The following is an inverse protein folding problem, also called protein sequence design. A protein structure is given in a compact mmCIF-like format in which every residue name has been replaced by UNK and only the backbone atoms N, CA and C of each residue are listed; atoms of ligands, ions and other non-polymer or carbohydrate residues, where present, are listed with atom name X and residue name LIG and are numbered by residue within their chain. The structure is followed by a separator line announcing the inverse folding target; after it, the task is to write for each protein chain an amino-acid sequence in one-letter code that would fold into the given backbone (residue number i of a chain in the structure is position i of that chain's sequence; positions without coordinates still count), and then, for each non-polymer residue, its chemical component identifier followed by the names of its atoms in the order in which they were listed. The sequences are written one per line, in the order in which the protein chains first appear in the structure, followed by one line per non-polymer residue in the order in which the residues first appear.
data_IF_114533263201
#
_entry.id   IF_114533263201
#
_cell.length_a   1.000
_cell.length_b   1.000
_cell.length_c   1.000
_cell.angle_alpha   90.00
_cell.angle_beta   90.00
_cell.angle_gamma   90.00
#
_symmetry.space_group_name_H-M   'P 1'
#
loop_
_entity.id
_entity.type
_entity.pdbx_description
1 polymer ?
#
# COMPACT_ATOMS: atom_id res chain seq x y z
N UNK A 1 -29.85 10.79 40.44
CA UNK A 1 -30.19 10.01 39.08
C UNK A 1 -30.43 10.87 38.21
N UNK A 2 -29.96 11.64 37.50
CA UNK A 2 -30.24 12.78 36.46
C UNK A 2 -30.14 11.97 34.61
N UNK A 3 -31.52 12.02 34.38
CA UNK A 3 -31.54 11.11 33.50
C UNK A 3 -30.56 11.72 32.42
N UNK A 4 -29.67 10.84 31.46
CA UNK A 4 -28.79 11.01 30.52
C UNK A 4 -29.23 11.27 29.09
N UNK A 5 -29.59 12.73 29.12
CA UNK A 5 -30.02 13.02 27.57
C UNK A 5 -29.70 12.48 26.35
N UNK A 6 -30.33 11.62 25.84
CA UNK A 6 -29.86 10.95 24.95
C UNK A 6 -30.79 12.10 23.52
N UNK A 7 -28.81 13.09 22.89
CA UNK A 7 -28.89 13.54 22.16
C UNK A 7 -29.61 12.98 20.64
N UNK A 8 -30.27 13.79 19.50
CA UNK A 8 -30.86 13.30 18.31
C UNK A 8 -29.80 12.12 17.62
N UNK A 9 -30.69 10.71 17.86
CA UNK A 9 -29.69 9.83 16.85
C UNK A 9 -29.00 10.24 15.34
N UNK A 10 -28.20 10.62 15.13
CA UNK A 10 -27.24 11.02 14.14
C UNK A 10 -27.54 10.18 13.21
N UNK A 11 -28.01 11.11 11.91
CA UNK A 11 -28.84 10.59 10.66
C UNK A 11 -27.14 9.52 10.10
N UNK A 12 -27.83 7.91 9.44
CA UNK A 12 -27.07 7.44 9.16
C UNK A 12 -26.10 8.02 7.67
N UNK A 13 -26.05 8.95 7.33
CA UNK A 13 -25.15 8.99 6.18
C UNK A 13 -24.15 10.08 6.96
N UNK A 14 -24.38 10.30 8.11
CA UNK A 14 -23.10 11.01 8.47
C UNK A 14 -21.90 10.46 9.12
N UNK A 15 -22.27 9.35 9.15
CA UNK A 15 -21.70 8.04 9.73
C UNK A 15 -21.03 7.61 7.84
N UNK A 16 -21.53 7.37 7.16
CA UNK A 16 -21.21 7.17 5.55
C UNK A 16 -20.58 7.65 4.55
N UNK A 17 -20.67 9.41 5.37
CA UNK A 17 -19.65 10.14 4.09
C UNK A 17 -18.32 10.16 4.49
N UNK A 18 -17.98 10.21 5.83
CA UNK A 18 -15.99 9.99 6.03
C UNK A 18 -16.05 8.43 5.32
N UNK A 19 -16.76 7.54 5.14
CA UNK A 19 -16.18 6.12 4.84
C UNK A 19 -16.38 6.37 3.26
N UNK A 20 -17.05 6.89 2.84
CA UNK A 20 -16.90 7.24 1.11
C UNK A 20 -15.78 8.17 0.65
N UNK A 21 -15.79 9.10 1.41
CA UNK A 21 -14.57 10.29 1.28
C UNK A 21 -13.32 9.39 1.15
N UNK A 22 -12.98 8.55 2.18
CA UNK A 22 -11.60 7.73 2.02
C UNK A 22 -11.53 6.37 1.23
N UNK A 23 -12.81 6.16 1.16
CA UNK A 23 -13.33 5.14 -0.27
C UNK A 23 -12.94 5.73 -1.69
N UNK A 24 -13.24 6.86 -1.75
CA UNK A 24 -12.76 7.56 -2.90
C UNK A 24 -11.55 8.13 -3.32
N UNK A 25 -10.84 8.60 -2.07
CA UNK A 25 -9.36 8.79 -2.23
C UNK A 25 -8.62 7.62 -2.19
N UNK A 26 -8.89 6.26 -1.83
CA UNK A 26 -8.26 5.21 -1.65
C UNK A 26 -8.53 4.39 -3.45
N UNK A 27 -9.40 4.88 -3.91
CA UNK A 27 -10.05 4.05 -5.18
C UNK A 27 -8.80 5.18 -6.31
N UNK A 28 -8.23 5.83 -5.97
CA UNK A 28 -7.47 7.02 -6.71
C UNK A 28 -6.03 6.79 -6.29
N UNK A 29 -5.71 6.00 -5.57
CA UNK A 29 -4.23 6.07 -4.85
C UNK A 29 -3.56 5.01 -5.88
N UNK A 30 -3.89 4.31 -6.39
CA UNK A 30 -3.04 2.92 -7.78
C UNK A 30 -3.24 3.41 -8.79
N UNK A 31 -4.59 3.58 -9.64
CA UNK A 31 -4.82 3.46 -11.28
C UNK A 31 -3.91 4.65 -11.68
N UNK A 32 -3.68 5.69 -11.35
CA UNK A 32 -2.86 6.91 -12.04
C UNK A 32 -1.47 6.12 -12.32
N UNK A 33 -0.94 5.17 -11.75
CA UNK A 33 1.16 4.88 -11.62
C UNK A 33 0.86 3.78 -12.67
N UNK A 34 -0.59 2.48 -11.77
CA UNK A 34 -0.57 1.13 -12.93
C UNK A 34 -0.90 1.47 -14.04
N UNK A 35 -1.62 2.54 -14.53
CA UNK A 35 -1.60 2.46 -15.96
C UNK A 35 -0.65 3.35 -16.43
N UNK A 36 0.85 3.42 -16.39
CA UNK A 36 1.62 3.51 -17.15
C UNK A 36 2.41 2.56 -17.71
N UNK A 37 2.44 1.33 -17.31
CA UNK A 37 3.11 -0.13 -17.11
C UNK A 37 2.68 -0.37 -18.97
N UNK A 38 1.30 -0.77 -19.33
CA UNK A 38 0.36 -1.09 -20.22
C UNK A 38 0.88 -0.04 -21.48
N UNK A 39 0.88 1.23 -21.31
CA UNK A 39 1.11 2.33 -22.11
C UNK A 39 2.57 2.57 -22.42
N UNK A 40 3.62 1.92 -21.78
CA UNK A 40 5.28 2.26 -22.40
C UNK A 40 5.60 2.53 -23.43
N UNK A 41 4.96 1.61 -24.36
CA UNK A 41 5.06 1.66 -25.72
C UNK A 41 5.07 2.92 -26.67
N UNK A 42 3.26 3.60 -26.44
CA UNK A 42 2.65 4.61 -27.20
C UNK A 42 3.53 5.70 -26.00
N UNK A 43 4.38 6.09 -25.03
CA UNK A 43 4.77 6.79 -24.78
C UNK A 43 6.29 7.16 -25.17
N UNK A 44 7.17 5.94 -25.40
CA UNK A 44 7.89 5.66 -26.15
C UNK A 44 8.18 6.45 -27.23
N UNK A 45 7.04 6.18 -28.27
CA UNK A 45 6.81 6.70 -29.47
C UNK A 45 6.36 7.79 -29.92
N UNK A 46 5.74 8.51 -28.44
CA UNK A 46 4.91 9.46 -28.49
C UNK A 46 5.89 10.71 -27.96
N UNK A 47 6.81 10.27 -26.81
CA UNK A 47 8.21 10.77 -26.76
C UNK A 47 9.56 10.78 -27.65
N UNK A 48 9.96 9.87 -28.10
CA UNK A 48 10.92 9.87 -28.65
C UNK A 48 11.81 9.32 -27.25
N UNK A 49 11.25 8.58 -26.61
CA UNK A 49 12.15 8.47 -25.11
C UNK A 49 12.31 6.52 -25.59
N UNK A 50 13.95 6.04 -25.41
CA UNK A 50 13.79 4.72 -25.70
C UNK A 50 12.73 3.92 -24.40
N UNK A 51 12.14 2.56 -24.30
CA UNK A 51 11.45 2.06 -22.96
C UNK A 51 11.99 2.32 -21.70
N UNK A 52 13.34 1.75 -22.34
CA UNK A 52 14.56 1.48 -20.75
C UNK A 52 13.88 2.44 -19.98
N UNK A 53 14.38 3.45 -20.61
CA UNK A 53 14.23 4.87 -19.62
C UNK A 53 13.33 4.95 -18.80
N UNK A 54 12.04 4.94 -19.87
CA UNK A 54 10.45 4.91 -19.39
C UNK A 54 9.99 3.98 -18.29
N UNK A 55 10.74 2.50 -18.41
CA UNK A 55 10.80 1.70 -17.28
C UNK A 55 11.28 2.15 -15.99
N UNK A 56 11.79 3.32 -15.89
CA UNK A 56 12.07 3.72 -14.32
C UNK A 56 10.81 3.92 -13.42
N UNK A 57 9.52 4.75 -14.46
CA UNK A 57 8.56 4.81 -14.35
C UNK A 57 7.61 3.90 -13.63
N UNK A 58 7.68 2.84 -13.62
CA UNK A 58 6.93 1.21 -13.33
C UNK A 58 7.62 1.50 -11.57
N UNK A 59 9.20 1.96 -11.49
CA UNK A 59 9.60 1.24 -10.30
C UNK A 59 9.75 2.59 -8.99
N UNK A 60 9.65 3.59 -9.87
CA UNK A 60 9.47 5.36 -8.51
C UNK A 60 9.14 4.62 -8.11
N UNK A 61 7.54 4.82 -8.12
CA UNK A 61 6.74 4.81 -6.80
C UNK A 61 6.97 3.91 -5.31
N UNK A 62 7.49 2.86 -5.48
CA UNK A 62 7.80 2.16 -4.62
C UNK A 62 9.04 2.94 -3.81
N UNK A 63 10.12 3.86 -4.16
CA UNK A 63 10.96 4.01 -4.19
C UNK A 63 10.53 5.88 -3.06
N UNK A 64 9.48 6.45 -3.84
CA UNK A 64 8.82 7.11 -3.90
C UNK A 64 8.08 7.50 -2.12
N UNK A 65 7.53 5.87 -2.35
CA UNK A 65 6.77 5.63 -0.99
C UNK A 65 8.02 5.18 0.33
N UNK A 66 9.25 4.74 0.01
CA UNK A 66 9.90 4.51 0.80
C UNK A 66 10.11 6.10 1.73
N UNK A 67 10.68 6.67 0.81
CA UNK A 67 11.29 7.70 1.03
C UNK A 67 10.24 9.42 1.38
N UNK A 68 9.18 9.08 1.30
CA UNK A 68 8.06 10.46 1.65
C UNK A 68 7.20 9.87 2.92
N UNK A 69 6.96 8.54 2.84
CA UNK A 69 6.08 7.67 3.89
C UNK A 69 6.57 8.60 5.56
N UNK A 70 7.65 8.86 6.12
CA UNK A 70 8.21 9.62 6.68
C UNK A 70 7.48 10.54 7.15
N UNK A 71 7.41 11.71 6.12
CA UNK A 71 7.08 13.12 6.20
C UNK A 71 5.43 13.03 6.91
N UNK A 72 4.68 12.21 6.40
CA UNK A 72 3.51 11.93 6.76
C UNK A 72 2.72 12.21 7.88
N UNK A 73 3.35 12.18 9.38
CA UNK A 73 3.02 12.04 10.75
C UNK A 73 3.07 13.28 10.64
N UNK A 74 4.43 13.81 10.47
CA UNK A 74 4.74 15.30 10.25
C UNK A 74 3.80 16.38 9.86
N UNK A 75 3.16 15.98 8.34
CA UNK A 75 2.05 16.85 7.91
C UNK A 75 1.05 16.63 8.81
N UNK A 76 0.64 15.82 9.33
CA UNK A 76 -0.20 15.40 10.32
C UNK A 76 -0.55 16.11 11.46
N UNK A 77 0.55 15.98 12.09
CA UNK A 77 0.46 16.54 13.16
C UNK A 77 0.59 18.25 12.99
N UNK A 78 1.00 18.94 12.01
CA UNK A 78 0.62 19.95 11.45
C UNK A 78 -0.48 20.99 11.20
N UNK A 79 -1.00 19.52 10.53
CA UNK A 79 -2.41 20.39 9.58
C UNK A 79 -3.37 19.61 9.89
N UNK A 80 -3.61 18.62 10.43
CA UNK A 80 -4.62 17.54 11.16
C UNK A 80 -4.27 16.62 10.05
N UNK A 81 -4.75 15.08 10.32
CA UNK A 81 -4.93 13.98 9.17
C UNK A 81 -5.49 14.45 8.30
N UNK A 82 -6.74 14.83 8.09
CA UNK A 82 -7.78 14.97 7.18
C UNK A 82 -7.27 16.09 6.41
N UNK A 83 -6.50 17.11 6.71
CA UNK A 83 -6.10 18.33 5.76
C UNK A 83 -4.53 17.77 5.04
N UNK A 84 -4.33 16.90 5.88
CA UNK A 84 -2.92 16.69 5.23
C UNK A 84 -3.26 15.09 4.58
N UNK A 85 -4.12 14.46 4.18
CA UNK A 85 -4.77 13.76 2.94
C UNK A 85 -5.03 14.33 2.07
N UNK A 86 -6.24 15.41 2.17
CA UNK A 86 -6.29 16.39 0.96
C UNK A 86 -5.10 17.13 0.62
N UNK A 87 -3.77 17.26 1.31
CA UNK A 87 -2.18 18.22 0.91
C UNK A 87 -1.83 16.57 -0.02
N UNK A 88 -1.84 15.30 0.54
CA UNK A 88 -1.96 13.65 -0.56
C UNK A 88 -2.27 14.14 -1.77
N UNK A 89 -3.81 14.64 -2.06
CA UNK A 89 -4.61 14.60 -2.95
C UNK A 89 -4.27 15.34 -3.86
N UNK A 90 -4.00 16.62 -3.06
CA UNK A 90 -3.81 17.83 -4.42
C UNK A 90 -2.50 17.41 -4.86
N UNK A 91 -1.77 17.12 -4.47
CA UNK A 91 -0.33 16.91 -5.01
C UNK A 91 -0.12 15.76 -5.83
N UNK A 92 -1.28 14.65 -5.74
CA UNK A 92 -1.54 13.51 -6.80
C UNK A 92 -2.45 14.40 -8.20
N UNK A 93 -3.35 15.04 -7.72
CA UNK A 93 -3.74 16.25 -8.81
C UNK A 93 -3.18 16.80 -9.44
N UNK A 94 -2.16 17.71 -9.00
CA UNK A 94 -1.11 18.77 -9.53
C UNK A 94 -0.05 17.86 -10.34
N UNK A 95 0.43 16.68 -9.75
CA UNK A 95 1.63 15.75 -10.31
C UNK A 95 0.68 15.01 -11.52
N UNK A 96 -0.88 14.47 -12.05
CA UNK A 96 -1.48 14.19 -13.02
C UNK A 96 -1.28 15.12 -14.06
N UNK A 97 -1.76 16.58 -13.58
CA UNK A 97 -1.55 17.23 -14.58
C UNK A 97 -0.32 18.01 -15.22
N UNK A 98 0.50 17.73 -14.14
CA UNK A 98 1.82 18.16 -15.14
C UNK A 98 2.56 17.15 -16.16
N UNK A 99 1.66 15.86 -16.24
CA UNK A 99 2.08 15.21 -16.65
C UNK A 99 2.37 14.91 -18.93
N UNK A 100 1.46 16.22 -19.10
CA UNK A 100 0.96 16.12 -20.51
C UNK A 100 2.48 17.26 -21.01
N UNK A 101 3.04 17.57 -19.90
CA UNK A 101 4.25 18.33 -20.05
C UNK A 101 5.62 17.99 -20.78
N UNK A 102 4.90 16.88 -21.56
CA UNK A 102 6.82 16.04 -22.28
C UNK A 102 7.16 15.26 -21.39
N UNK A 103 8.47 15.26 -22.01
CA UNK A 103 9.46 14.01 -20.87
C UNK A 103 9.56 14.46 -19.10
N UNK A 104 9.71 15.33 -19.61
CA UNK A 104 10.27 16.46 -17.84
C UNK A 104 8.71 16.22 -17.22
N UNK A 105 7.92 16.69 -17.74
CA UNK A 105 6.39 16.55 -17.25
C UNK A 105 6.08 15.22 -16.82
N UNK A 106 6.45 14.09 -17.82
CA UNK A 106 5.56 12.82 -17.35
C UNK A 106 6.68 12.72 -15.65
N UNK A 107 8.22 12.79 -15.71
CA UNK A 107 8.95 12.01 -14.57
C UNK A 107 8.56 12.96 -13.66
N UNK A 108 8.49 14.36 -13.06
CA UNK A 108 8.11 15.01 -12.50
C UNK A 108 6.74 14.69 -11.78
N UNK A 109 5.91 14.54 -12.77
CA UNK A 109 4.03 14.68 -12.29
C UNK A 109 3.90 13.47 -11.64
N UNK A 110 5.07 12.16 -12.46
CA UNK A 110 5.36 10.84 -11.59
C UNK A 110 5.62 10.85 -10.00
N UNK A 111 7.03 11.69 -9.86
CA UNK A 111 7.00 11.86 -8.93
C UNK A 111 6.07 12.62 -7.98
N UNK A 112 5.47 13.70 -8.42
CA UNK A 112 5.00 14.57 -7.08
C UNK A 112 3.74 13.42 -6.69
N UNK A 113 3.20 12.77 -8.16
CA UNK A 113 1.44 12.16 -7.50
C UNK A 113 1.95 11.34 -6.82
N UNK A 114 3.15 10.21 -6.99
CA UNK A 114 3.84 9.18 -5.91
C UNK A 114 4.16 9.52 -4.33
N UNK A 115 4.47 10.56 -4.05
CA UNK A 115 4.79 11.68 -3.36
C UNK A 115 3.39 11.76 -2.39
N UNK A 116 2.38 12.30 -3.39
CA UNK A 116 0.94 12.56 -2.96
C UNK A 116 0.34 11.28 -1.96
N UNK A 117 0.72 9.73 -3.17
CA UNK A 117 -0.32 8.82 -2.94
C UNK A 117 0.68 8.01 -1.73
N UNK A 118 1.60 8.09 -1.28
CA UNK A 118 2.43 8.17 -0.15
C UNK A 118 1.96 8.81 1.07
N UNK A 119 1.67 9.75 1.29
CA UNK A 119 1.40 10.68 2.44
C UNK A 119 -0.19 10.02 2.21
N UNK A 120 -1.15 9.79 1.69
CA UNK A 120 -1.96 10.07 1.38
C UNK A 120 -2.48 7.71 2.13
N UNK A 121 -1.74 6.86 1.77
CA UNK A 121 -1.50 6.08 1.64
C UNK A 121 -1.17 5.64 3.06
N UNK A 122 -0.26 6.06 3.97
CA UNK A 122 0.31 6.51 5.36
C UNK A 122 -0.72 6.48 6.20
N UNK A 123 -1.95 8.12 5.81
CA UNK A 123 -2.66 8.49 6.60
C UNK A 123 -3.91 8.15 6.96
N UNK A 124 -4.27 7.18 5.33
CA UNK A 124 -5.84 6.53 5.45
C UNK A 124 -6.22 5.93 6.63
N UNK A 125 -4.95 4.89 6.96
CA UNK A 125 -5.49 3.88 8.43
C UNK A 125 -5.94 5.05 9.62
N UNK A 126 -4.85 6.27 9.34
CA UNK A 126 -4.92 7.23 11.05
C UNK A 126 -6.01 8.13 10.60
N UNK A 127 -6.93 8.13 9.30
CA UNK A 127 -7.79 9.08 9.60
C UNK A 127 -9.03 8.07 9.25
N UNK A 128 -9.21 6.86 8.84
CA UNK A 128 -9.97 6.06 9.08
C UNK A 128 -10.18 5.57 10.98
N UNK A 129 -9.09 5.86 11.92
CA UNK A 129 -9.20 5.39 13.07
C UNK A 129 -10.18 7.02 13.74
N UNK A 130 -9.22 7.84 13.24
CA UNK A 130 -9.91 9.48 13.52
C UNK A 130 -11.57 9.12 13.52
N UNK A 131 -12.06 8.88 12.33
CA UNK A 131 -13.50 9.06 12.42
C UNK A 131 -13.97 7.78 13.22
N UNK A 132 -13.63 6.70 13.12
CA UNK A 132 -14.12 5.47 13.37
C UNK A 132 -13.52 4.76 15.29
N UNK A 133 -12.99 5.14 15.29
CA UNK A 133 -12.58 4.89 16.83
C UNK A 133 -11.82 3.33 16.40
N UNK A 134 -12.01 2.04 17.21
CA UNK A 134 -12.21 0.90 17.39
C UNK A 134 -13.08 0.08 16.50
N UNK A 135 -13.87 0.95 15.55
CA UNK A 135 -14.36 0.38 14.51
C UNK A 135 -13.90 0.90 13.09
N UNK A 136 -12.81 1.29 12.70
CA UNK A 136 -12.22 1.52 11.50
C UNK A 136 -11.96 -0.12 10.76
N UNK A 137 -11.89 -0.85 11.31
CA UNK A 137 -11.51 -2.34 10.31
C UNK A 137 -12.22 -2.00 9.28
N UNK A 138 -13.78 -2.32 9.19
CA UNK A 138 -14.38 -2.09 8.12
C UNK A 138 -14.11 -1.02 6.91
N UNK A 139 -13.68 -0.12 7.55
CA UNK A 139 -13.54 0.89 6.25
C UNK A 139 -12.25 0.77 6.05
N UNK A 140 -11.01 0.69 6.70
CA UNK A 140 -9.93 -0.28 6.06
C UNK A 140 -9.97 -1.03 5.30
N UNK A 141 -10.92 -2.19 5.01
CA UNK A 141 -11.02 -3.36 4.31
C UNK A 141 -11.91 -3.08 3.05
N UNK A 142 -12.63 -1.77 3.31
CA UNK A 142 -13.26 -1.02 1.99
C UNK A 142 -12.15 -0.49 1.32
N UNK A 143 -11.25 0.74 1.97
CA UNK A 143 -10.31 1.66 1.65
C UNK A 143 -9.04 0.52 0.66
N UNK A 144 -9.09 -0.59 1.34
CA UNK A 144 -7.84 -1.59 1.03
C UNK A 144 -8.22 -2.47 -0.22
N UNK A 145 -9.90 -2.77 -0.04
CA UNK A 145 -10.26 -3.39 -1.34
C UNK A 145 -10.58 -2.22 -2.78
N UNK A 146 -10.78 -1.02 -2.45
CA UNK A 146 -10.25 0.19 -3.70
C UNK A 146 -9.56 0.17 -4.14
N UNK A 147 -8.19 0.75 -3.19
CA UNK A 147 -6.78 0.34 -3.93
C UNK A 147 -6.31 -0.98 -5.01
N UNK A 148 -6.81 -1.64 -4.43
CA UNK A 148 -7.26 -3.36 -5.42
C UNK A 148 -7.77 -3.19 -7.03
N UNK A 149 -9.03 -2.40 -6.74
CA UNK A 149 -9.75 -1.98 -7.85
C UNK A 149 -9.56 -0.93 -8.50
N UNK A 150 -9.08 0.15 -7.73
CA UNK A 150 -7.74 1.27 -8.86
C UNK A 150 -6.91 0.37 -9.77
N UNK A 151 -6.08 -0.27 -9.12
CA UNK A 151 -4.50 -0.80 -9.99
C UNK A 151 -5.59 -1.90 -11.13
N UNK A 152 -6.39 -1.95 -10.93
CA UNK A 152 -7.09 -3.08 -11.64
C UNK A 152 -7.66 -2.30 -13.24
N UNK A 153 -8.21 -1.13 -12.45
CA UNK A 153 -8.99 -0.11 -13.89
C UNK A 153 -8.04 0.65 -14.37
N UNK A 154 -6.98 0.58 -13.44
CA UNK A 154 -5.40 1.73 -13.81
C UNK A 154 -5.19 0.88 -15.00
N UNK A 155 -4.58 -0.48 -14.78
CA UNK A 155 -3.95 -1.21 -15.92
C UNK A 155 -5.07 -1.59 -17.19
N UNK A 156 -6.60 -2.14 -17.06
CA UNK A 156 -7.08 -2.23 -17.90
C UNK A 156 -7.82 -1.33 -18.43
N UNK A 157 -8.02 -0.23 -18.30
CA UNK A 157 -8.68 0.83 -18.79
C UNK A 157 -7.18 2.28 -19.59
N UNK A 158 -5.98 1.57 -19.41
CA UNK A 158 -4.82 2.55 -20.21
C UNK A 158 -5.21 2.06 -21.46
N UNK A 159 -4.67 1.11 -22.37
CA UNK A 159 -5.22 1.65 -23.77
C UNK A 159 -6.34 1.79 -24.45
N UNK A 160 -7.60 1.25 -23.55
CA UNK A 160 -9.13 2.11 -24.63
C UNK A 160 -8.76 3.54 -23.61
N UNK A 161 -8.67 4.23 -23.27
CA UNK A 161 -8.23 5.55 -22.71
C UNK A 161 -6.78 5.96 -23.67
N UNK A 162 -5.86 5.43 -24.19
CA UNK A 162 -5.66 6.02 -25.25
C UNK A 162 -5.89 5.85 -26.55
N UNK A 163 -6.42 4.78 -27.11
CA UNK A 163 -7.38 4.90 -28.01
C UNK A 163 -8.47 5.41 -28.30
N UNK A 164 -9.03 6.32 -27.12
CA UNK A 164 -10.00 7.08 -27.22
C UNK A 164 -9.23 8.81 -27.43
N UNK A 165 -8.36 8.38 -27.11
CA UNK A 165 -7.75 9.83 -26.75
C UNK A 165 -6.65 9.99 -28.19
N UNK A 166 -6.15 9.51 -28.51
CA UNK A 166 -4.93 9.12 -29.70
C UNK A 166 -4.13 9.78 -28.82
N UNK A 167 -3.47 9.51 -27.65
CA UNK A 167 -2.60 9.99 -27.42
C UNK A 167 -2.10 9.51 -25.62
N UNK A 168 -1.23 8.66 -25.84
CA UNK A 168 -0.94 8.24 -24.08
C UNK A 168 -0.88 9.45 -23.16
N UNK A 169 0.10 10.28 -23.56
CA UNK A 169 -0.30 11.36 -22.22
C UNK A 169 -1.79 12.04 -21.35
N UNK A 170 -2.24 12.07 -22.90
CA UNK A 170 -3.78 12.85 -22.53
C UNK A 170 -4.39 11.58 -21.92
N UNK A 171 -4.60 10.32 -22.13
CA UNK A 171 -5.04 8.87 -21.49
C UNK A 171 -5.19 8.97 -20.05
N UNK A 172 -3.31 8.77 -19.43
CA UNK A 172 -2.98 9.18 -18.58
C UNK A 172 -3.84 10.26 -17.95
N UNK A 173 -4.08 11.34 -18.55
CA UNK A 173 -4.33 12.38 -17.89
C UNK A 173 -5.62 12.79 -17.16
N UNK A 174 -6.35 11.92 -17.51
CA UNK A 174 -8.18 11.36 -17.38
C UNK A 174 -8.50 10.92 -16.31
N UNK A 175 -7.25 10.02 -15.53
CA UNK A 175 -7.32 10.08 -13.97
C UNK A 175 -7.47 11.22 -13.41
N UNK A 176 -7.00 12.24 -13.53
CA UNK A 176 -6.87 13.94 -13.04
C UNK A 176 -8.66 13.41 -12.50
N UNK A 177 -9.84 13.46 -13.49
CA UNK A 177 -11.29 13.38 -13.16
C UNK A 177 -11.97 12.98 -11.74
N UNK A 178 -11.31 11.46 -12.06
CA UNK A 178 -11.47 10.92 -10.24
C UNK A 178 -10.87 11.54 -9.06
N UNK A 179 -9.54 11.78 -9.27
CA UNK A 179 -9.25 12.45 -8.16
C UNK A 179 -9.67 13.88 -7.70
N UNK A 180 -10.20 14.68 -8.65
CA UNK A 180 -10.80 16.27 -8.12
C UNK A 180 -12.06 15.42 -7.59
N UNK A 181 -13.03 14.77 -8.20
CA UNK A 181 -14.08 14.54 -6.81
C UNK A 181 -13.56 14.03 -6.10
N UNK A 182 -12.57 12.94 -5.47
CA UNK A 182 -12.06 12.49 -4.59
C UNK A 182 -11.63 13.87 -3.97
N UNK A 183 -10.78 14.86 -4.00
CA UNK A 183 -10.14 16.03 -3.65
C UNK A 183 -11.62 16.91 -3.12
N UNK A 184 -12.58 17.20 -3.88
CA UNK A 184 -13.75 17.79 -3.48
C UNK A 184 -14.49 17.47 -2.26
N UNK A 185 -14.43 15.93 -2.29
CA UNK A 185 -15.12 15.05 -0.97
C UNK A 185 -14.52 15.06 0.45
N UNK A 186 -13.02 15.25 0.08
CA UNK A 186 -12.46 16.11 0.91
C UNK A 186 -12.21 17.09 1.74
N UNK A 187 -11.65 17.75 0.86
CA UNK A 187 -12.23 19.43 0.68
C UNK A 187 -13.27 19.49 2.44
N UNK A 188 -14.75 18.69 1.82
CA UNK A 188 -15.92 19.10 2.34
C UNK A 188 -15.18 18.17 3.64
N UNK A 189 -15.48 16.96 3.70
CA UNK A 189 -14.83 16.36 5.00
C UNK A 189 -13.66 17.24 6.11
N UNK A 190 -13.02 17.68 5.41
CA UNK A 190 -11.54 18.39 6.33
C UNK A 190 -12.10 19.42 6.51
N UNK A 191 -13.30 20.40 6.47
CA UNK A 191 -13.87 21.88 6.57
C UNK A 191 -14.66 21.30 7.62
N UNK A 192 -15.58 20.37 7.79
CA UNK A 192 -16.47 19.81 9.07
C UNK A 192 -15.61 19.49 9.89
N UNK A 193 -14.44 19.12 9.80
CA UNK A 193 -13.54 19.04 11.26
C UNK A 193 -12.81 20.00 11.78
N UNK A 194 -12.87 21.43 11.34
CA UNK A 194 -12.02 22.59 11.84
C UNK A 194 -12.30 22.09 13.68
N UNK A 195 -10.92 21.59 14.58
CA UNK A 195 -11.11 21.48 15.56
C UNK A 195 -10.17 20.69 16.18
N UNK A 196 -9.67 19.66 15.69
CA UNK A 196 -8.90 18.36 16.22
C UNK A 196 -7.51 19.03 16.31
N UNK A 197 -7.35 18.81 17.55
CA UNK A 197 -5.69 19.70 18.23
C UNK A 197 -4.88 19.61 17.34
N UNK A 198 -3.99 20.26 17.54
CA UNK A 198 -3.08 19.86 16.38
C UNK A 198 -2.15 19.27 17.95
N UNK A 199 -1.86 17.76 17.24
CA UNK A 199 -0.98 16.99 18.06
C UNK A 199 0.28 17.59 18.41
N UNK A 200 0.52 17.30 19.94
CA UNK A 200 1.73 18.28 20.39
C UNK A 200 3.36 17.91 19.21
N UNK A 201 4.11 18.84 18.85
CA UNK A 201 4.88 18.54 17.91
C UNK A 201 6.16 17.74 18.51
N UNK A 202 5.87 17.46 20.02
CA UNK A 202 7.18 16.52 20.55
C UNK A 202 7.34 15.04 20.67
N UNK A 203 6.57 14.21 19.47
CA UNK A 203 6.84 12.62 19.47
C UNK A 203 8.08 12.36 18.86
N UNK A 204 8.88 11.34 19.07
CA UNK A 204 9.55 10.41 18.78
C UNK A 204 9.74 9.68 17.16
N UNK A 205 10.86 10.32 16.63
CA UNK A 205 10.91 10.69 15.01
C UNK A 205 10.54 9.19 14.72
N UNK A 206 9.61 9.10 13.59
CA UNK A 206 9.82 7.66 12.70
C UNK A 206 10.40 6.62 12.94
N UNK A 207 12.14 6.86 12.66
CA UNK A 207 12.78 5.70 13.11
C UNK A 207 12.43 5.36 14.50
N UNK A 208 12.57 5.79 15.66
CA UNK A 208 12.64 6.42 16.84
C UNK A 208 11.21 4.78 17.20
N UNK A 209 10.19 5.02 16.04
CA UNK A 209 9.37 3.60 16.64
C UNK A 209 9.48 2.23 16.41
N UNK A 210 10.72 2.14 15.24
CA UNK A 210 11.41 0.68 14.98
C UNK A 210 12.36 0.33 16.65
N UNK A 211 12.45 0.77 17.47
CA UNK A 211 12.85 0.48 18.91
C UNK A 211 12.22 -0.58 19.72
N UNK A 212 10.89 -0.29 19.03
CA UNK A 212 9.53 -1.05 19.79
C UNK A 212 9.59 -2.38 19.30
N UNK A 213 9.51 -3.76 19.82
CA UNK A 213 9.79 -5.07 19.23
C UNK A 213 8.24 -5.29 18.63
N UNK A 214 7.30 -4.73 18.95
CA UNK A 214 6.13 -4.73 18.27
C UNK A 214 6.01 -3.96 16.88
N UNK A 215 6.27 -2.47 16.69
CA UNK A 215 6.33 -2.02 15.73
C UNK A 215 7.36 -2.57 14.94
N UNK A 216 8.89 -2.98 14.82
CA UNK A 216 9.51 -3.37 14.55
C UNK A 216 8.91 -5.30 13.45
N UNK A 217 8.08 -5.76 14.34
CA UNK A 217 7.50 -6.95 14.01
C UNK A 217 6.50 -6.68 12.93
N UNK A 218 5.48 -5.84 13.31
CA UNK A 218 4.73 -5.13 11.93
C UNK A 218 5.29 -4.65 11.18
N UNK A 219 6.63 -4.07 10.82
CA UNK A 219 7.17 -3.55 9.49
C UNK A 219 7.89 -4.73 9.22
N UNK A 220 8.08 -5.56 9.96
CA UNK A 220 8.75 -6.65 9.14
C UNK A 220 7.66 -7.30 7.91
N UNK A 221 6.90 -7.68 8.68
CA UNK A 221 5.91 -8.56 8.59
C UNK A 221 5.36 -7.50 6.97
N UNK A 222 4.62 -6.38 6.87
CA UNK A 222 4.60 -5.47 6.19
C UNK A 222 5.78 -5.09 5.01
N UNK A 223 7.03 -5.33 5.26
CA UNK A 223 7.81 -5.43 4.19
C UNK A 223 8.20 -6.57 3.46
N UNK A 224 8.12 -7.32 4.07
CA UNK A 224 8.63 -9.01 3.68
C UNK A 224 7.48 -10.01 2.61
N UNK A 225 6.19 -9.05 2.98
CA UNK A 225 4.75 -9.28 2.18
C UNK A 225 5.39 -8.09 0.96
N UNK A 226 5.43 -7.21 1.18
CA UNK A 226 5.45 -6.00 0.03
C UNK A 226 6.56 -6.78 -0.79
N UNK A 227 7.57 -7.20 -0.76
CA UNK A 227 8.61 -7.72 -1.08
C UNK A 227 8.40 -8.91 -1.67
N UNK A 228 7.64 -9.87 -1.33
CA UNK A 228 6.99 -11.38 -1.80
C UNK A 228 5.98 -10.67 -2.96
N UNK A 229 5.13 -9.51 -2.84
CA UNK A 229 4.51 -9.54 -3.89
C UNK A 229 4.84 -8.94 -4.84
N UNK A 230 5.97 -7.84 -4.50
CA UNK A 230 6.37 -6.81 -5.81
C UNK A 230 7.24 -8.37 -6.70
N UNK A 231 8.15 -8.82 -6.42
CA UNK A 231 9.11 -10.07 -6.87
C UNK A 231 8.34 -10.45 -7.72
N UNK A 232 7.17 -11.61 -7.29
CA UNK A 232 6.10 -12.40 -8.07
C UNK A 232 5.38 -11.65 -9.06
N UNK A 233 5.23 -10.35 -8.76
CA UNK A 233 4.13 -9.51 -9.87
C UNK A 233 4.68 -9.15 -10.81
N UNK A 234 6.30 -9.29 -10.93
CA UNK A 234 7.33 -8.53 -11.72
C UNK A 234 7.56 -9.71 -12.78
N UNK A 235 7.89 -11.38 -11.77
CA UNK A 235 8.27 -12.59 -12.64
C UNK A 235 7.84 -13.54 -12.60
N UNK A 236 6.31 -13.70 -12.51
CA UNK A 236 5.53 -15.14 -12.10
C UNK A 236 5.06 -15.15 -13.55
N UNK A 237 4.85 -14.35 -14.35
CA UNK A 237 4.61 -15.06 -15.94
C UNK A 237 5.63 -15.57 -16.03
N UNK A 238 6.59 -14.97 -15.96
CA UNK A 238 8.46 -15.52 -16.71
C UNK A 238 8.52 -16.88 -16.20
N UNK A 239 8.56 -17.07 -14.95
CA UNK A 239 7.99 -18.24 -13.94
C UNK A 239 7.35 -19.34 -14.60
N UNK A 240 6.24 -19.05 -14.80
CA UNK A 240 5.44 -19.56 -15.42
C UNK A 240 5.52 -20.11 -16.78
N UNK A 241 5.42 -19.32 -17.69
CA UNK A 241 6.77 -19.70 -19.45
C UNK A 241 7.42 -20.25 -19.50
N UNK A 242 8.66 -20.07 -18.62
CA UNK A 242 9.62 -20.64 -18.34
C UNK A 242 9.55 -22.23 -17.66
N UNK A 243 9.14 -21.90 -16.53
CA UNK A 243 9.43 -23.54 -16.28
C UNK A 243 7.85 -24.13 -15.80
N UNK A 244 6.45 -23.99 -16.37
CA UNK A 244 5.51 -24.32 -16.53
C UNK A 244 4.98 -24.74 -18.03
N UNK A 245 5.87 -24.01 -18.80
CA UNK A 245 5.60 -24.36 -20.61
C UNK A 245 4.15 -23.94 -20.67
N UNK A 246 3.58 -23.03 -19.75
CA UNK A 246 1.92 -22.60 -20.33
C UNK A 246 2.69 -21.15 -21.07
N UNK A 247 1.68 -21.00 -22.05
CA UNK A 247 1.35 -19.50 -23.22
C UNK A 247 1.77 -18.43 -22.09
N UNK A 248 2.41 -17.06 -22.46
CA UNK A 248 2.69 -15.89 -22.23
C UNK A 248 0.52 -15.33 -21.74
N UNK A 249 0.10 -15.70 -22.75
CA UNK A 249 -1.56 -15.02 -22.45
C UNK A 249 -2.30 -16.19 -21.06
N UNK A 250 -1.84 -17.25 -20.97
CA UNK A 250 -1.99 -18.37 -19.66
C UNK A 250 -1.52 -17.80 -18.51
N UNK A 251 -0.23 -17.32 -19.09
CA UNK A 251 0.55 -16.93 -17.50
C UNK A 251 0.06 -15.26 -17.21
N UNK A 252 0.09 -14.53 -17.66
CA UNK A 252 -0.67 -13.11 -17.83
C UNK A 252 -2.05 -13.35 -17.31
N UNK A 253 -2.53 -14.13 -17.86
CA UNK A 253 -4.07 -14.65 -17.32
C UNK A 253 -4.65 -15.13 -15.72
N UNK A 254 -3.17 -16.09 -15.56
CA UNK A 254 -3.21 -16.52 -14.03
C UNK A 254 -2.27 -15.25 -13.06
N UNK A 255 -1.83 -14.34 -13.34
CA UNK A 255 -1.19 -13.46 -12.72
C UNK A 255 -2.18 -12.25 -12.47
N UNK A 256 -3.10 -12.29 -13.22
CA UNK A 256 -4.08 -11.57 -13.10
C UNK A 256 -5.52 -11.96 -12.05
N UNK A 257 -5.62 -13.31 -12.19
CA UNK A 257 -6.69 -13.81 -11.45
C UNK A 257 -6.06 -14.17 -10.17
N UNK A 258 -4.77 -14.04 -9.90
CA UNK A 258 -3.79 -13.96 -8.75
C UNK A 258 -4.53 -13.00 -7.91
N UNK A 259 -3.90 -11.87 -8.49
CA UNK A 259 -4.11 -10.56 -8.13
C UNK A 259 -5.38 -10.08 -7.22
N UNK A 260 -6.35 -10.33 -8.49
CA UNK A 260 -7.79 -10.40 -8.24
C UNK A 260 -8.50 -11.32 -6.98
N UNK A 261 -7.84 -11.95 -6.62
CA UNK A 261 -8.05 -12.35 -5.41
C UNK A 261 -7.90 -11.54 -3.88
N UNK A 262 -6.98 -10.55 -4.36
CA UNK A 262 -6.74 -9.60 -3.32
C UNK A 262 -8.00 -8.72 -3.14
N UNK A 263 -8.51 -8.53 -3.72
CA UNK A 263 -10.00 -7.76 -3.87
C UNK A 263 -11.00 -8.59 -2.56
N UNK A 264 -11.31 -9.18 -2.23
CA UNK A 264 -12.82 -10.09 -1.24
C UNK A 264 -11.68 -10.27 -0.11
N UNK A 265 -9.95 -10.73 -0.44
CA UNK A 265 -9.26 -10.66 0.77
C UNK A 265 -9.46 -9.23 1.86
N UNK A 266 -8.92 -8.50 0.55
CA UNK A 266 -9.00 -6.62 1.51
C UNK A 266 -10.73 -6.72 2.17
N UNK A 267 -11.73 -6.94 1.29
CA UNK A 267 -12.99 -6.54 2.18
C UNK A 267 -13.24 -7.66 3.26
N UNK A 268 -12.41 -8.87 3.56
CA UNK A 268 -12.86 -9.64 4.84
C UNK A 268 -12.16 -10.02 5.80
N UNK A 269 -10.93 -9.46 5.50
CA UNK A 269 -9.62 -9.80 6.03
C UNK A 269 -9.69 -8.38 7.66
N UNK A 270 -9.79 -7.50 7.50
CA UNK A 270 -9.73 -5.94 8.55
C UNK A 270 -10.96 -6.54 9.46
N UNK A 271 -12.40 -6.75 9.12
CA UNK A 271 -13.64 -6.59 10.16
C UNK A 271 -13.26 -8.12 10.73
N UNK A 272 -12.79 -8.93 9.82
CA UNK A 272 -13.19 -10.37 11.14
C UNK A 272 -11.74 -10.64 11.28
N UNK A 273 -10.54 -10.14 11.02
CA UNK A 273 -9.24 -10.51 11.89
C UNK A 273 -9.42 -9.18 13.72
N UNK A 274 -10.28 -8.22 13.26
CA UNK A 274 -9.94 -7.26 14.28
C UNK A 274 -11.56 -8.08 15.28
N UNK A 275 -11.95 -8.78 15.35
CA UNK A 275 -13.16 -9.11 16.11
C UNK A 275 -12.06 -10.34 17.16
N UNK A 276 -11.19 -11.08 17.31
CA UNK A 276 -10.55 -11.58 17.68
C UNK A 276 -9.21 -10.85 18.25
N UNK A 277 -8.76 -11.15 19.40
CA UNK A 277 -7.60 -10.39 20.26
C UNK A 277 -6.38 -10.74 19.81
N UNK A 278 -6.34 -11.98 19.14
CA UNK A 278 -4.90 -12.34 18.04
C UNK A 278 -5.09 -12.60 16.94
N UNK A 279 -4.13 -12.33 15.84
CA UNK A 279 -4.41 -12.37 14.52
C UNK A 279 -3.42 -13.96 13.98
N UNK A 280 -2.81 -14.71 14.63
CA UNK A 280 -1.74 -15.70 14.42
C UNK A 280 -2.86 -16.52 13.59
N UNK A 281 -3.74 -16.78 14.04
CA UNK A 281 -4.44 -17.82 12.88
C UNK A 281 -4.44 -17.00 11.03
N UNK A 282 -4.84 -16.03 11.34
CA UNK A 282 -4.69 -14.87 10.27
C UNK A 282 -3.78 -14.81 9.72
N UNK A 283 -2.48 -15.15 10.19
CA UNK A 283 -1.08 -15.16 9.53
C UNK A 283 -0.49 -15.83 9.34
N UNK A 284 -1.17 -17.32 9.91
CA UNK A 284 -1.08 -18.38 9.18
C UNK A 284 -1.45 -18.62 7.90
N UNK A 285 -3.09 -18.40 7.79
CA UNK A 285 -3.72 -18.40 6.84
C UNK A 285 -3.73 -17.55 5.38
N UNK A 286 -2.55 -16.24 6.07
CA UNK A 286 -1.38 -15.81 5.02
C UNK A 286 -0.38 -16.90 4.28
N UNK A 287 0.59 -17.12 5.49
CA UNK A 287 1.22 -17.57 4.83
C UNK A 287 1.40 -18.75 4.73
N UNK A 288 0.48 -19.72 4.97
CA UNK A 288 0.31 -21.33 4.55
C UNK A 288 -0.02 -20.97 2.96
N UNK A 289 -0.91 -20.70 2.13
CA UNK A 289 -0.99 -20.62 0.80
C UNK A 289 -0.17 -20.19 -0.23
N UNK A 290 0.60 -18.80 0.11
CA UNK A 290 1.56 -18.17 -0.66
C UNK A 290 2.78 -19.15 -0.33
N UNK A 291 2.99 -19.97 0.61
CA UNK A 291 4.55 -20.77 0.59
C UNK A 291 4.22 -22.12 0.07
N UNK A 292 3.07 -22.64 -0.23
CA UNK A 292 2.74 -23.35 -0.89
C UNK A 292 2.36 -23.31 -2.26
N UNK A 293 1.90 -22.36 -2.40
CA UNK A 293 1.92 -21.79 -3.87
C UNK A 293 3.67 -21.77 -4.48
N UNK A 294 4.61 -20.98 -3.82
CA UNK A 294 5.97 -20.52 -4.06
C UNK A 294 6.66 -22.35 -4.12
N UNK A 295 6.30 -22.95 -3.00
CA UNK A 295 6.88 -24.23 -3.18
C UNK A 295 6.46 -25.34 -4.56
N UNK A 296 4.95 -25.50 -4.65
CA UNK A 296 4.43 -26.32 -5.84
C UNK A 296 4.82 -25.19 -7.54
N UNK A 297 5.52 -24.24 -7.47
CA UNK A 297 6.35 -23.42 -8.37
C UNK A 297 8.13 -23.87 -8.54
N UNK A 298 8.45 -24.32 -7.31
CA UNK A 298 9.69 -24.65 -7.37
C UNK A 298 10.35 -25.82 -7.70
N UNK A 299 8.74 -26.89 -7.23
CA UNK A 299 9.68 -28.97 -6.96
C UNK A 299 8.78 -28.48 -7.99
N UNK A 300 7.60 -28.65 -8.63
CA UNK A 300 6.55 -29.17 -9.65
C UNK A 300 5.59 -28.17 -10.34
N UNK A 301 6.43 -26.83 -11.16
CA UNK A 301 5.64 -26.37 -11.71
C UNK A 301 4.51 -26.58 -12.83
N UNK A 302 4.93 -27.36 -13.45
CA UNK A 302 4.35 -28.02 -14.77
C UNK A 302 3.10 -28.88 -13.90
N UNK A 303 2.58 -29.42 -12.98
CA UNK A 303 2.03 -29.77 -12.69
C UNK A 303 0.66 -29.42 -12.58
N UNK A 304 0.79 -28.29 -11.71
CA UNK A 304 -0.28 -27.14 -11.53
C UNK A 304 -0.36 -25.93 -11.48
N UNK A 305 -0.13 -25.56 -12.61
CA UNK A 305 0.14 -23.89 -12.57
C UNK A 305 -0.52 -23.18 -11.82
N UNK A 306 -1.95 -23.52 -12.66
CA UNK A 306 -2.82 -22.76 -11.65
C UNK A 306 -2.86 -22.34 -10.36
N UNK A 307 -2.62 -24.09 -9.84
CA UNK A 307 -3.13 -23.96 -8.28
C UNK A 307 -2.51 -23.32 -7.56
N UNK A 308 -0.77 -23.34 -7.99
CA UNK A 308 0.27 -22.53 -7.49
C UNK A 308 -0.02 -21.23 -7.64
N UNK A 309 -0.34 -20.54 -8.71
CA UNK A 309 -0.14 -19.24 -8.75
C UNK A 309 -1.46 -18.55 -7.97
N UNK A 310 -2.83 -19.14 -7.92
CA UNK A 310 -4.01 -18.96 -7.35
C UNK A 310 -3.61 -18.90 -5.75
N UNK A 311 -2.96 -20.11 -5.17
CA UNK A 311 -2.51 -19.93 -3.77
C UNK A 311 -1.43 -19.18 -3.25
N UNK A 312 -0.64 -18.78 -4.27
CA UNK A 312 -0.05 -17.51 -3.79
C UNK A 312 -0.90 -15.97 -4.08
N UNK A 313 -1.59 -15.96 -5.18
CA UNK A 313 -2.16 -14.96 -5.01
C UNK A 313 -3.32 -14.99 -3.63
N UNK A 314 -3.96 -15.94 -3.44
CA UNK A 314 -4.94 -15.84 -2.06
C UNK A 314 -3.84 -15.56 -1.11
N UNK A 315 -2.97 -15.96 -0.70
CA UNK A 315 -2.36 -15.72 0.82
C UNK A 315 -1.51 -14.30 0.58
N UNK A 316 -0.62 -13.85 -0.55
CA UNK A 316 -0.62 -12.40 -0.73
C UNK A 316 -1.21 -11.54 -1.02
N UNK A 317 -2.42 -11.55 -1.59
CA UNK A 317 -3.74 -10.74 -1.32
C UNK A 317 -4.34 -10.68 0.17
N UNK A 318 -4.91 -11.90 0.52
CA UNK A 318 -5.10 -11.58 2.11
C UNK A 318 -3.80 -11.04 3.02
N UNK A 319 -2.72 -11.14 2.74
CA UNK A 319 -1.24 -10.17 3.56
C UNK A 319 -1.21 -8.23 4.01
N UNK A 320 -1.57 -7.62 2.74
CA UNK A 320 -1.62 -6.55 2.99
C UNK A 320 -2.92 -6.19 3.77
N UNK A 321 -3.86 -6.51 3.55
CA UNK A 321 -4.35 -6.44 4.24
C UNK A 321 -4.97 -6.31 6.08
N UNK A 322 -4.29 -7.26 5.77
CA UNK A 322 -4.19 -8.02 7.23
C UNK A 322 -2.43 -7.12 8.14
N UNK A 323 -1.44 -6.90 7.46
CA UNK A 323 -0.77 -6.04 7.64
C UNK A 323 -1.20 -4.67 8.20
N UNK A 324 -1.81 -3.75 7.02
CA UNK A 324 -2.61 -2.61 7.73
C UNK A 324 -3.43 -3.00 8.98
N UNK A 325 -4.11 -4.08 9.05
CA UNK A 325 -4.92 -4.02 10.08
C UNK A 325 -4.25 -4.30 11.56
N UNK A 326 -3.01 -5.12 11.06
CA UNK A 326 -2.06 -5.25 12.51
C UNK A 326 -1.59 -3.61 12.49
N UNK A 327 -1.17 -2.69 11.79
CA UNK A 327 -1.02 -1.15 11.98
C UNK A 327 -2.12 -0.41 12.89
N UNK A 328 -3.70 -0.65 12.70
CA UNK A 328 -4.72 -0.59 13.36
C UNK A 328 -4.75 -1.13 14.60
N UNK A 329 -4.59 -2.55 14.84
CA UNK A 329 -4.87 -2.93 16.08
C UNK A 329 -3.39 -2.88 16.95
N UNK A 330 -2.05 -2.86 16.98
CA UNK A 330 -1.61 -2.36 17.94
C UNK A 330 -1.12 -1.21 17.75
N UNK A 331 -2.05 -0.02 17.96
CA UNK A 331 -1.60 0.86 18.09
C UNK A 331 -3.15 1.67 19.32
N UNK A 332 -2.85 2.92 19.71
CA UNK A 332 -3.70 3.23 20.78
C UNK A 332 -4.15 4.80 20.26
N UNK A 333 -3.70 5.60 19.51
CA UNK A 333 -4.28 6.74 19.38
C UNK A 333 -4.02 6.87 17.61
N UNK A 334 -4.52 8.00 16.54
CA UNK A 334 -4.14 8.37 15.45
C UNK A 334 -3.03 8.76 15.42
N UNK A 335 -2.60 9.32 15.94
CA UNK A 335 -0.71 9.76 15.92
C UNK A 335 0.22 9.00 15.53
N UNK A 336 0.04 7.46 16.39
CA UNK A 336 0.87 6.06 16.58
C UNK A 336 0.58 5.23 15.53
N UNK A 337 -1.10 5.72 15.04
CA UNK A 337 -1.32 4.63 14.22
C UNK A 337 -0.62 5.06 12.39
N UNK A 338 -0.42 6.99 12.48
CA UNK A 338 -0.11 7.34 11.49
C UNK A 338 1.65 7.30 11.73
N UNK A 339 2.42 7.25 12.65
CA UNK A 339 3.62 6.65 12.91
C UNK A 339 4.32 5.47 12.37
N UNK A 340 3.28 4.78 12.94
CA UNK A 340 3.83 3.24 12.91
C UNK A 340 3.42 3.10 11.19
N UNK A 341 2.15 3.37 10.73
CA UNK A 341 1.99 3.18 9.27
C UNK A 341 3.11 3.86 8.45
N UNK A 342 3.52 4.77 8.70
CA UNK A 342 4.84 5.28 8.15
C UNK A 342 5.99 4.69 8.38
N UNK A 343 6.39 4.13 9.43
CA UNK A 343 7.22 3.22 9.67
C UNK A 343 7.58 1.73 8.65
N UNK A 344 5.98 1.29 8.92
CA UNK A 344 6.11 0.27 8.00
C UNK A 344 6.31 0.31 6.80
N UNK A 345 5.90 1.32 5.98
CA UNK A 345 5.47 1.37 4.63
C UNK A 345 7.25 2.04 4.11
N UNK A 346 7.48 2.97 5.06
CA UNK A 346 8.62 3.78 4.77
C UNK A 346 10.16 2.33 4.18
N UNK A 347 10.29 1.43 5.85
CA UNK A 347 10.85 0.22 5.31
C UNK A 347 10.18 -0.83 4.61
N UNK A 348 9.22 -1.05 4.77
CA UNK A 348 8.96 -2.01 4.05
C UNK A 348 8.94 -1.60 2.40
N UNK A 349 8.91 -0.83 1.99
CA UNK A 349 8.87 -0.68 0.66
C UNK A 349 10.00 -0.39 -0.06
N UNK A 350 11.00 0.54 0.96
CA UNK A 350 12.12 0.37 0.58
C UNK A 350 12.89 -1.53 0.47
N UNK A 351 12.74 -2.20 1.34
CA UNK A 351 12.70 -3.82 1.10
C UNK A 351 12.03 -4.11 0.19
N UNK A 352 10.97 -3.76 -0.29
CA UNK A 352 10.32 -4.53 -1.32
C UNK A 352 11.04 -4.21 -2.86
N UNK A 353 11.21 -2.83 -2.78
CA UNK A 353 12.17 -2.29 -4.13
C UNK A 353 13.60 -3.13 -4.22
N UNK A 354 14.04 -4.01 -3.05
CA UNK A 354 15.16 -4.38 -3.81
C UNK A 354 14.62 -6.20 -4.37
N UNK A 355 13.26 -6.73 -4.15
CA UNK A 355 13.13 -8.30 -4.19
C UNK A 355 12.80 -8.40 -5.65
N UNK A 356 12.44 -7.90 -6.83
CA UNK A 356 12.32 -7.85 -7.91
C UNK A 356 13.88 -8.17 -8.91
N UNK A 357 14.55 -7.03 -7.87
CA UNK A 357 16.17 -6.93 -9.00
C UNK A 357 17.22 -8.16 -7.91
N UNK A 358 17.12 -8.18 -7.01
CA UNK A 358 17.92 -9.52 -6.23
C UNK A 358 17.60 -10.72 -6.95
N UNK A 359 16.28 -10.88 -7.46
CA UNK A 359 15.54 -12.60 -8.37
C UNK A 359 15.77 -12.72 -9.29
N UNK A 360 15.97 -11.22 -9.98
CA UNK A 360 16.55 -10.91 -11.41
C UNK A 360 18.03 -11.51 -11.73
N UNK A 361 18.59 -11.13 -11.04
CA UNK A 361 20.21 -11.14 -10.40
C UNK A 361 20.36 -12.48 -10.82
N UNK A 362 19.91 -13.00 -9.86
CA UNK A 362 19.72 -14.47 -9.62
C UNK A 362 19.63 -15.47 -11.11
N UNK A 363 18.70 -15.12 -11.51
CA UNK A 363 18.05 -15.56 -13.00
C UNK A 363 19.32 -15.52 -13.84
N UNK A 364 19.65 -14.31 -13.83
CA UNK A 364 20.61 -13.83 -15.12
C UNK A 364 22.13 -14.95 -14.86
N UNK A 365 22.50 -14.75 -13.37
CA UNK A 365 23.67 -15.20 -12.68
C UNK A 365 23.54 -16.89 -12.90
N UNK A 366 22.51 -17.57 -12.09
CA UNK A 366 22.43 -19.07 -11.85
C UNK A 366 21.83 -19.86 -13.23
N UNK A 367 21.41 -18.94 -14.52
CA UNK A 367 20.79 -19.48 -15.49
C UNK A 367 19.36 -19.94 -15.14
N UNK A 368 18.50 -19.22 -14.16
CA UNK A 368 17.16 -19.73 -13.96
C UNK A 368 16.40 -19.46 -12.65
N UNK A 369 15.23 -19.58 -12.69
CA UNK A 369 14.16 -19.04 -11.34
C UNK A 369 14.55 -19.78 -10.38
N UNK A 370 14.86 -21.14 -9.71
CA UNK A 370 15.31 -21.74 -9.14
C UNK A 370 15.69 -20.91 -7.55
N UNK A 371 16.84 -20.45 -7.71
CA UNK A 371 17.31 -19.72 -6.93
C UNK A 371 16.60 -18.37 -6.23
N UNK A 372 15.95 -17.80 -7.29
CA UNK A 372 15.22 -16.71 -6.60
C UNK A 372 13.96 -17.40 -5.84
N UNK A 373 13.38 -18.44 -6.07
CA UNK A 373 12.27 -18.75 -5.68
C UNK A 373 12.31 -19.83 -4.43
N UNK A 374 14.00 -20.10 -3.91
CA UNK A 374 14.02 -20.82 -2.54
C UNK A 374 14.60 -19.34 -1.88
N UNK A 375 15.13 -18.53 -2.65
CA UNK A 375 14.83 -17.08 -1.62
C UNK A 375 14.15 -16.31 -1.34
N UNK A 376 12.75 -16.64 -2.15
CA UNK A 376 11.22 -16.49 -1.59
C UNK A 376 11.13 -16.84 -0.14
N UNK A 377 11.49 -18.44 -0.41
CA UNK A 377 10.83 -19.42 0.37
C UNK A 377 11.39 -18.85 1.88
N UNK A 378 12.68 -18.79 1.78
CA UNK A 378 13.50 -18.01 3.20
C UNK A 378 13.06 -16.71 3.40
N UNK A 379 13.00 -15.61 2.89
CA UNK A 379 11.92 -14.55 3.04
C UNK A 379 10.82 -14.96 3.66
N UNK A 380 10.01 -16.16 3.52
CA UNK A 380 8.66 -16.20 3.70
C UNK A 380 8.60 -16.95 5.21
N UNK A 381 9.52 -17.25 5.25
CA UNK A 381 10.17 -18.30 7.08
C UNK A 381 10.11 -16.81 7.79
N UNK A 382 10.62 -15.75 7.25
CA UNK A 382 11.03 -14.53 8.16
C UNK A 382 9.48 -13.81 8.63
N UNK A 383 8.86 -14.00 6.91
CA UNK A 383 7.23 -13.07 7.18
C UNK A 383 6.60 -13.37 8.35
N UNK A 384 6.34 -15.39 8.16
CA UNK A 384 5.98 -15.94 8.66
C UNK A 384 6.27 -15.89 10.47
N UNK A 385 7.73 -15.56 11.03
CA UNK A 385 7.85 -15.34 12.62
C UNK A 385 7.99 -14.18 12.68
N UNK A 386 7.95 -12.81 11.61
CA UNK A 386 7.48 -11.52 11.85
C UNK A 386 5.76 -11.49 12.10
N UNK A 387 4.89 -11.98 11.57
CA UNK A 387 3.80 -11.83 11.45
C UNK A 387 2.98 -12.77 12.25
N UNK A 388 3.41 -13.98 13.04
CA UNK A 388 3.41 -14.70 14.28
C UNK A 388 3.70 -13.56 15.61
N UNK A 389 4.57 -13.37 15.80
CA UNK A 389 4.97 -12.66 16.38
C UNK A 389 4.22 -10.90 16.78
N UNK A 390 4.00 -10.33 15.78
CA UNK A 390 3.02 -8.83 15.62
C UNK A 390 1.49 -8.94 15.48
N UNK A 391 1.17 -10.77 15.30
CA UNK A 391 -0.15 -11.27 15.89
C UNK A 391 -0.58 -11.19 17.08
N UNK A 392 0.41 -11.29 18.58
CA UNK A 392 0.16 -10.92 19.44
C UNK A 392 -0.63 -9.83 20.09
N UNK A 393 -1.67 -10.18 20.92
CA UNK A 393 -2.45 -8.90 21.57
C UNK A 393 -1.15 -7.86 21.91
N UNK A 394 -0.50 -7.32 21.76
CA UNK A 394 0.28 -6.40 22.43
C UNK A 394 0.35 -4.90 21.54
N UNK A 395 0.38 -3.67 22.54
CA UNK A 395 0.39 -2.36 21.47
C UNK A 395 1.92 -2.14 21.72
N UNK A 396 2.23 -1.05 20.67
CA UNK A 396 3.55 -0.06 20.46
C UNK A 396 3.50 0.65 21.58
N UNK A 397 4.50 0.36 22.51
CA UNK A 397 5.14 1.23 23.44
C UNK A 397 5.62 2.34 23.41
N UNK A 398 5.24 4.03 23.50
CA UNK A 398 5.73 4.79 22.75
C UNK A 398 7.06 5.09 23.77
N UNK A 399 7.90 4.78 23.16
CA UNK A 399 9.46 5.16 24.01
C UNK A 399 9.83 6.15 24.11
N UNK A 400 9.38 6.66 25.73
CA UNK A 400 10.03 8.50 25.65
C UNK A 400 11.00 8.38 25.27
N UNK A 401 10.98 10.15 24.88
CA UNK A 401 11.97 10.34 24.37
C UNK A 401 12.99 10.78 25.48
N UNK A 402 14.16 10.34 25.01
CA UNK A 402 15.09 10.70 26.05
C UNK A 402 15.10 12.00 27.47
N UNK A 403 14.56 12.02 28.26
CA UNK A 403 15.11 13.19 28.71
C UNK A 403 16.15 13.52 29.07
N UNK A 404 16.79 14.52 27.78
CA UNK A 404 17.95 15.43 27.74
C UNK A 404 17.93 15.95 29.30
N UNK A 405 18.57 14.98 29.85
CA UNK A 405 19.24 15.75 31.20
C UNK A 405 19.36 17.49 30.91
N UNK A 406 18.77 18.30 31.55
CA UNK A 406 19.58 19.35 31.88
C UNK A 406 20.50 19.72 32.17
N UNK A 407 21.47 20.57 31.14
CA UNK A 407 23.54 19.94 31.57
C UNK A 407 23.05 20.98 33.16
N UNK A 408 23.63 20.53 34.32
CA UNK A 408 23.07 21.40 35.53
C UNK A 408 24.73 22.05 35.35
N UNK A 409 24.76 22.92 34.59
CA UNK A 409 25.98 24.11 34.59
C UNK A 409 26.01 24.27 36.63
N UNK A 410 26.56 24.05 37.27
CA UNK A 410 26.68 24.29 38.82
C UNK A 410 27.66 25.45 38.54
N UNK A 411 27.64 26.58 39.34
CA UNK A 411 28.42 27.67 39.73
C UNK A 411 29.63 27.94 40.39
#
# INVERSE_FOLDING_TARGET
MTPSRSGPARPWWVWLAPAATLVLVALCLRGPFAAVGPVLGELSAELSVPRAALAVLTSLPLVCFGLVSPTAPALAARLGVHRAVLGGVLALAVGIALRPAGTWGLFAGTVLLTAGIAVANVLVPAAARAEYGDRAAPVLGATTASMGLSASLGAGLAQPLVTATGSALTGLTLWLAPVLVAGGAMVLLARRRHGGAAVPARRPPVVGVLRDRVALTVTLFFGLQSLAFYTMLSWLADVLEDEAGVSAVTAGGLVAAAAALGVPCALAVPPLAARRAGQAAWALGVGVPSTVGITGLLLAPAAAPAVWALLWGLGTGAAFPLAMTLVLLRTRDVAQTGRLSAAAQSAGYLLAATGPLAVGLLHDTAGGWRPGLVLLLVLQAGQFAAGLSAARPRLVTDVPAEEVRPSTTRP
#
